data_IF_474000238617
#
_entry.id   IF_474000238617
#
_cell.length_a   1.000
_cell.length_b   1.000
_cell.length_c   1.000
_cell.angle_alpha   90.00
_cell.angle_beta   90.00
_cell.angle_gamma   90.00
#
_symmetry.space_group_name_H-M   'P 1'
#
loop_
_entity.id
_entity.type
_entity.pdbx_description
1 polymer ?
#
# COMPACT_ATOMS: atom_id res chain seq x y z
N UNK A 1 0.97 -7.11 17.65
CA UNK A 1 0.80 -5.47 16.52
C UNK A 1 -0.95 -5.13 16.11
N UNK A 2 -1.09 -3.94 15.98
CA UNK A 2 -2.70 -3.69 15.64
C UNK A 2 -1.99 -3.24 14.31
N UNK A 3 -3.53 -3.22 13.51
CA UNK A 3 -3.33 -3.26 12.00
C UNK A 3 -2.60 -1.57 11.88
N UNK A 4 -2.96 -0.32 12.64
CA UNK A 4 -2.30 0.82 12.85
C UNK A 4 -0.84 0.73 12.95
N UNK A 5 0.07 0.10 13.82
CA UNK A 5 0.75 0.02 13.90
C UNK A 5 1.87 -0.89 12.64
N UNK A 6 0.93 -1.65 12.14
CA UNK A 6 1.92 -1.92 10.54
C UNK A 6 1.26 -1.21 9.51
N UNK A 7 0.43 -0.75 9.54
CA UNK A 7 0.18 0.34 8.47
C UNK A 7 1.05 1.48 8.64
N UNK A 8 1.73 1.76 9.88
CA UNK A 8 2.58 3.33 10.21
C UNK A 8 3.91 2.60 9.77
N UNK A 9 4.25 0.85 9.74
CA UNK A 9 5.35 0.33 9.24
C UNK A 9 5.76 -0.23 7.91
N UNK A 10 4.32 0.06 7.75
CA UNK A 10 4.44 -0.06 5.56
C UNK A 10 4.90 1.18 5.48
N UNK A 11 4.39 2.16 5.68
CA UNK A 11 4.28 3.75 5.66
C UNK A 11 5.84 4.35 5.78
N UNK A 12 6.41 3.54 6.81
CA UNK A 12 8.25 3.95 6.58
C UNK A 12 8.50 3.39 5.48
N UNK A 13 8.20 1.92 4.72
CA UNK A 13 9.07 1.76 3.59
C UNK A 13 7.58 1.94 2.10
N UNK A 14 6.87 2.77 2.28
CA UNK A 14 6.11 3.20 1.21
C UNK A 14 6.67 3.14 -0.21
N UNK A 15 7.90 3.80 -0.28
CA UNK A 15 8.32 3.49 -1.33
C UNK A 15 8.64 2.29 -2.24
N UNK A 16 9.03 1.16 -1.03
CA UNK A 16 9.30 -0.43 -1.63
C UNK A 16 7.98 -0.86 -1.58
N UNK A 17 6.84 -0.87 -0.43
CA UNK A 17 5.55 -1.06 -0.49
C UNK A 17 4.69 -0.68 -1.68
N UNK A 18 5.13 0.24 -2.44
CA UNK A 18 4.09 0.78 -3.65
C UNK A 18 4.87 0.60 -4.73
N UNK A 19 6.45 0.06 -4.91
CA UNK A 19 6.90 -0.82 -5.82
C UNK A 19 6.50 -2.21 -6.13
N UNK A 20 6.20 -3.02 -5.11
CA UNK A 20 5.81 -4.06 -4.14
C UNK A 20 4.58 -4.38 -5.15
N UNK A 21 3.59 -3.54 -4.82
CA UNK A 21 2.46 -3.36 -4.78
C UNK A 21 1.61 -3.34 -6.31
N UNK A 22 2.24 -2.52 -6.56
CA UNK A 22 2.19 -1.53 -7.80
C UNK A 22 3.25 -1.84 -8.96
N UNK A 23 3.74 -2.06 -9.43
CA UNK A 23 5.37 -2.64 -10.15
C UNK A 23 5.23 -1.45 -11.60
N UNK A 24 4.01 -1.38 -12.24
CA UNK A 24 4.05 -0.70 -13.78
C UNK A 24 3.62 1.04 -12.91
N UNK A 25 3.52 1.46 -11.74
CA UNK A 25 3.59 2.89 -11.04
C UNK A 25 4.75 3.34 -11.31
N UNK A 26 4.92 4.56 -11.68
CA UNK A 26 6.14 5.43 -11.45
C UNK A 26 6.32 6.60 -10.56
N UNK A 27 7.49 6.69 -9.92
CA UNK A 27 7.45 7.99 -8.75
C UNK A 27 7.36 9.31 -9.47
N UNK A 28 6.13 9.49 -9.25
CA UNK A 28 6.09 11.52 -9.46
C UNK A 28 6.31 12.93 -7.91
N UNK A 29 7.55 12.97 -7.71
CA UNK A 29 7.62 13.70 -7.18
C UNK A 29 7.78 12.76 -5.68
N UNK A 30 6.79 13.51 -5.09
CA UNK A 30 6.37 12.81 -3.09
C UNK A 30 5.31 12.30 -3.51
N UNK A 31 4.80 11.44 -4.66
CA UNK A 31 3.69 10.23 -5.01
C UNK A 31 4.33 9.45 -5.85
N UNK A 32 3.31 7.94 -5.87
CA UNK A 32 3.61 7.08 -6.66
C UNK A 32 2.43 6.83 -7.76
N UNK A 33 2.64 7.05 -8.65
CA UNK A 33 1.37 7.45 -9.61
C UNK A 33 0.96 5.96 -10.74
N UNK A 34 0.16 4.97 -10.79
CA UNK A 34 0.08 4.25 -11.34
C UNK A 34 -1.36 4.41 -11.75
N UNK A 35 -2.07 3.60 -12.96
CA UNK A 35 -3.15 3.32 -13.55
C UNK A 35 -4.18 3.55 -12.75
N UNK A 36 -3.95 1.96 -12.18
CA UNK A 36 -5.60 1.46 -11.35
C UNK A 36 -4.17 0.51 -10.13
N UNK A 37 -5.37 -0.11 -9.39
CA UNK A 37 -4.62 -1.40 -8.20
C UNK A 37 -4.42 -2.24 -9.01
N UNK A 38 -4.86 -2.83 -10.53
CA UNK A 38 -4.08 -3.71 -11.54
C UNK A 38 -2.77 -3.42 -11.53
N UNK A 39 -2.01 -2.29 -10.95
CA UNK A 39 -0.82 -1.48 -11.72
C UNK A 39 -0.48 -1.44 -12.66
N UNK A 40 -1.35 -1.55 -13.80
CA UNK A 40 -1.73 -0.33 -15.39
C UNK A 40 -0.96 1.11 -15.37
N UNK A 41 -0.22 1.13 -16.46
CA UNK A 41 0.59 2.53 -16.54
C UNK A 41 -0.83 3.64 -16.64
N UNK A 42 -1.03 4.69 -15.68
CA UNK A 42 -1.54 5.51 -16.03
C UNK A 42 -1.46 6.54 -14.74
N UNK A 43 -2.37 7.54 -14.30
CA UNK A 43 -2.28 8.20 -13.27
C UNK A 43 -3.50 8.36 -12.11
N UNK A 44 -4.25 7.43 -12.41
CA UNK A 44 -6.11 7.51 -11.75
C UNK A 44 -5.45 6.85 -10.53
N UNK A 45 -4.46 6.03 -10.03
CA UNK A 45 -4.26 6.19 -8.63
C UNK A 45 -2.75 6.92 -8.35
N UNK A 46 -3.11 7.27 -7.00
CA UNK A 46 -1.80 8.00 -6.10
C UNK A 46 -1.58 7.96 -5.18
N UNK A 47 -0.36 7.38 -4.69
CA UNK A 47 0.35 7.07 -3.28
C UNK A 47 1.12 8.04 -2.69
N UNK A 48 0.30 8.41 -1.52
CA UNK A 48 1.72 9.74 -0.73
C UNK A 48 3.10 8.85 -0.08
N UNK A 49 4.20 9.25 -0.52
CA UNK A 49 5.12 8.37 -0.27
C UNK A 49 6.22 9.70 0.56
N UNK A 50 5.69 10.72 1.10
CA UNK A 50 6.30 11.24 2.15
C UNK A 50 5.16 12.54 2.82
N UNK A 51 5.66 12.62 3.84
CA UNK A 51 4.77 13.78 4.58
C UNK A 51 4.00 12.97 5.72
N UNK A 52 3.14 13.59 6.71
CA UNK A 52 1.98 13.13 7.50
C UNK A 52 0.94 12.06 6.73
N UNK A 53 0.84 12.59 5.45
CA UNK A 53 0.15 11.48 4.49
C UNK A 53 0.95 10.25 3.60
N UNK A 54 1.72 9.58 4.33
CA UNK A 54 2.63 8.72 3.76
C UNK A 54 2.09 7.27 4.07
N UNK A 55 2.03 6.47 2.76
CA UNK A 55 1.34 5.36 2.65
C UNK A 55 -0.64 5.61 2.58
N UNK A 56 -1.03 7.40 2.54
CA UNK A 56 -2.05 7.30 2.26
C UNK A 56 -2.33 7.29 0.29
N UNK A 57 -3.22 6.29 -0.04
CA UNK A 57 -3.45 6.13 -1.57
C UNK A 57 -4.92 6.57 -1.94
N UNK A 58 -5.14 7.01 -2.99
CA UNK A 58 -6.18 7.37 -3.84
C UNK A 58 -6.64 7.36 -5.35
N UNK A 59 -7.26 6.56 -5.53
CA UNK A 59 -7.74 6.25 -6.78
C UNK A 59 -9.01 7.18 -7.43
N UNK A 60 -8.96 7.90 -7.99
CA UNK A 60 -9.30 9.54 -8.74
C UNK A 60 -10.77 8.30 -9.76
N UNK A 61 -10.37 7.44 -10.46
CA UNK A 61 -11.33 6.91 -10.95
C UNK A 61 -12.44 6.29 -10.42
N UNK A 62 -12.34 5.43 -9.15
CA UNK A 62 -13.19 5.25 -8.28
C UNK A 62 -13.78 5.38 -7.25
N UNK A 63 -12.58 6.62 -6.49
CA UNK A 63 -13.08 7.55 -5.43
C UNK A 63 -12.45 6.49 -4.24
N UNK A 64 -11.62 5.26 -4.40
CA UNK A 64 -11.63 4.66 -2.92
C UNK A 64 -10.16 5.21 -2.64
N UNK A 65 -9.55 5.29 -1.51
CA UNK A 65 -8.88 6.23 -0.33
C UNK A 65 -9.14 5.07 1.02
N UNK A 66 -7.64 4.97 1.19
CA UNK A 66 -7.25 4.52 2.01
C UNK A 66 -5.53 4.38 2.55
N UNK A 67 -5.28 3.60 3.56
CA UNK A 67 -3.88 3.34 4.20
C UNK A 67 -3.12 1.89 3.70
N UNK A 68 -2.09 2.12 3.11
CA UNK A 68 -1.41 1.09 2.86
C UNK A 68 -2.35 -0.59 2.98
N UNK A 69 -2.88 -1.00 4.18
CA UNK A 69 -3.31 -2.14 4.11
C UNK A 69 -4.30 -2.41 3.41
N UNK A 70 -5.61 -1.29 2.94
CA UNK A 70 -6.49 -1.25 2.27
C UNK A 70 -6.30 -0.93 0.86
N UNK A 71 -5.05 -0.45 0.49
CA UNK A 71 -4.13 -0.51 -1.09
C UNK A 71 -4.26 -2.28 -1.09
N UNK A 72 -3.23 -3.06 -0.03
CA UNK A 72 -2.83 -3.92 -0.11
C UNK A 72 -4.74 -5.04 -0.26
N UNK A 73 -5.36 -4.74 0.30
CA UNK A 73 -6.37 -5.55 0.15
C UNK A 73 -7.24 -5.30 -1.94
N UNK A 74 -7.07 -3.82 -1.94
CA UNK A 74 -7.58 -3.69 -3.62
C UNK A 74 -6.78 -4.28 -4.11
N UNK A 75 -5.30 -4.01 -4.58
CA UNK A 75 -4.34 -4.96 -4.95
C UNK A 75 -4.64 -6.41 -5.22
N UNK A 76 -4.63 -7.17 -3.92
CA UNK A 76 -4.64 -8.52 -3.71
C UNK A 76 -6.10 -9.06 -3.81
N UNK A 77 -6.82 -8.05 -4.07
CA UNK A 77 -8.93 -8.61 -3.89
C UNK A 77 -8.80 -9.61 -2.89
N UNK A 78 -8.11 -9.12 -1.32
CA UNK A 78 -8.11 -9.82 0.13
C UNK A 78 -8.95 -9.01 0.92
N UNK A 79 -9.25 -10.12 1.77
CA UNK A 79 -10.01 -9.61 3.10
C UNK A 79 -8.57 -8.67 3.91
N UNK A 80 -9.14 -8.11 4.95
CA UNK A 80 -8.53 -7.41 6.26
C UNK A 80 -7.22 -8.59 6.89
N UNK A 81 -7.92 -9.59 7.29
CA UNK A 81 -7.19 -10.68 8.08
C UNK A 81 -6.25 -10.95 7.10
N UNK A 82 -6.28 -11.57 5.87
CA UNK A 82 -5.20 -11.81 4.88
C UNK A 82 -4.23 -10.83 4.39
N UNK A 83 -4.75 -9.28 4.20
CA UNK A 83 -3.57 -8.27 4.30
C UNK A 83 -2.88 -8.29 5.12
N UNK A 84 -3.52 -8.22 6.60
CA UNK A 84 -2.54 -7.71 7.71
C UNK A 84 -1.18 -9.13 7.85
N UNK A 85 -1.90 -10.19 7.56
CA UNK A 85 -0.58 -11.60 7.60
C UNK A 85 0.38 -11.44 6.57
N UNK A 86 -0.12 -11.15 5.51
CA UNK A 86 1.18 -10.67 3.79
C UNK A 86 1.51 -9.34 4.37
N UNK A 87 1.54 -9.00 4.80
CA UNK A 87 1.92 -7.50 5.10
C UNK A 87 3.13 -7.44 6.74
N UNK A 88 2.47 -8.27 7.41
CA UNK A 88 3.40 -9.03 8.61
C UNK A 88 4.57 -9.58 7.81
N UNK A 89 3.99 -10.66 7.35
CA UNK A 89 5.16 -11.60 6.66
C UNK A 89 6.32 -10.33 5.78
N UNK A 90 5.49 -9.60 4.79
CA UNK A 90 6.49 -8.79 4.44
C UNK A 90 7.14 -7.94 5.14
N UNK A 91 6.96 -7.28 6.40
CA UNK A 91 7.81 -6.61 6.83
C UNK A 91 8.77 -7.55 8.15
N UNK A 92 8.99 -9.01 7.50
CA UNK A 92 9.32 -9.52 8.61
C UNK A 92 9.10 -9.92 9.57
N UNK A 93 7.72 -9.41 10.07
CA UNK A 93 7.09 -9.76 11.37
C UNK A 93 7.61 -10.94 11.88
N UNK A 94 8.10 -12.00 12.02
CA UNK A 94 7.96 -13.08 12.53
C UNK A 94 6.66 -12.79 13.46
N UNK A 95 5.61 -13.92 13.36
CA UNK A 95 4.72 -14.10 14.59
C UNK A 95 5.60 -14.97 15.21
N UNK A 96 5.64 -15.26 16.87
CA UNK A 96 6.68 -16.31 17.24
C UNK A 96 5.68 -17.73 17.38
N UNK A 97 5.92 -18.60 16.34
CA UNK A 97 5.67 -20.15 16.76
C UNK A 97 5.56 -20.61 18.27
N UNK A 98 4.20 -20.52 18.65
CA UNK A 98 4.04 -21.37 20.15
C UNK A 98 4.14 -22.71 19.55
#
# INVERSE_FOLDING_TARGET
MTPSQIAQRLADRVIDVAHHLLPGGKREGSEWRVGSVNGEKGQSLGVHLKGEKAGVWCDFSTGETGDLLDLWRAVRSCDMGTALTEAKSYLGIAEPKL
#
